data_IF_872865523560
#
_entry.id   IF_872865523560
#
_cell.length_a   1.000
_cell.length_b   1.000
_cell.length_c   1.000
_cell.angle_alpha   90.00
_cell.angle_beta   90.00
_cell.angle_gamma   90.00
#
_symmetry.space_group_name_H-M   'P 1'
#
loop_
_entity.id
_entity.type
_entity.pdbx_description
1 polymer ?
#
# COMPACT_ATOMS: atom_id res chain seq x y z
N UNK A 1 -53.04 -29.74 38.57
CA UNK A 1 -54.29 -29.14 37.81
C UNK A 1 -53.64 -29.59 36.55
N UNK A 2 -55.38 -30.07 35.76
CA UNK A 2 -55.21 -30.35 34.57
C UNK A 2 -55.13 -28.83 33.31
N UNK A 3 -55.04 -29.21 32.09
CA UNK A 3 -54.96 -30.50 30.92
C UNK A 3 -54.43 -29.39 29.77
N UNK A 4 -53.48 -30.40 28.97
CA UNK A 4 -54.10 -30.42 27.47
C UNK A 4 -53.03 -29.59 26.50
N UNK A 5 -52.33 -30.58 25.34
CA UNK A 5 -51.93 -30.04 24.72
C UNK A 5 -52.88 -29.42 23.03
N UNK A 6 -52.21 -29.27 22.32
CA UNK A 6 -52.89 -29.06 20.73
C UNK A 6 -51.87 -28.90 19.55
N UNK A 7 -51.65 -29.96 19.43
CA UNK A 7 -50.29 -29.90 17.63
C UNK A 7 -51.65 -29.03 16.97
N UNK A 8 -50.97 -28.41 15.67
CA UNK A 8 -51.19 -28.85 14.37
C UNK A 8 -50.42 -28.65 13.23
N UNK A 9 -50.52 -29.47 12.98
CA UNK A 9 -49.49 -29.98 11.85
C UNK A 9 -50.11 -29.46 10.11
N UNK A 10 -49.13 -28.85 9.22
CA UNK A 10 -49.27 -28.50 7.75
C UNK A 10 -48.43 -28.73 7.12
N UNK A 11 -48.29 -30.14 6.81
CA UNK A 11 -47.57 -30.55 5.46
C UNK A 11 -48.27 -30.27 4.36
N UNK A 12 -47.42 -29.39 3.42
CA UNK A 12 -47.86 -29.29 1.84
C UNK A 12 -46.60 -28.84 0.96
N UNK A 13 -46.26 -30.02 0.37
CA UNK A 13 -45.17 -30.05 -0.72
C UNK A 13 -45.17 -28.90 -2.26
N UNK A 14 -44.24 -28.38 -2.77
CA UNK A 14 -44.77 -28.31 -3.75
C UNK A 14 -42.51 -28.33 -4.23
N UNK A 15 -43.02 -29.29 -5.48
CA UNK A 15 -41.43 -29.53 -6.22
C UNK A 15 -40.62 -28.27 -6.88
N UNK A 16 -39.46 -28.78 -6.63
CA UNK A 16 -38.36 -29.48 -7.74
C UNK A 16 -38.39 -28.39 -9.08
N UNK A 17 -36.93 -27.96 -8.79
CA UNK A 17 -36.34 -27.74 -10.16
C UNK A 17 -34.55 -27.48 -10.05
N UNK A 18 -33.85 -28.53 -10.55
CA UNK A 18 -32.78 -28.38 -11.08
C UNK A 18 -32.06 -26.95 -11.24
N UNK A 19 -31.19 -25.92 -10.85
CA UNK A 19 -30.55 -25.44 -10.60
C UNK A 19 -29.18 -25.28 -10.67
N UNK A 20 -28.42 -26.36 -11.61
CA UNK A 20 -26.85 -25.75 -11.56
C UNK A 20 -26.13 -24.89 -10.21
N UNK A 21 -25.18 -25.41 -9.52
CA UNK A 21 -24.17 -24.70 -8.90
C UNK A 21 -23.75 -23.83 -10.07
N UNK A 22 -23.53 -22.61 -10.17
CA UNK A 22 -23.17 -21.09 -10.43
C UNK A 22 -21.14 -21.61 -10.27
N UNK A 23 -20.49 -22.00 -11.13
CA UNK A 23 -18.97 -21.95 -11.29
C UNK A 23 -18.94 -20.20 -11.43
N UNK A 24 -18.74 -20.02 -10.13
CA UNK A 24 -17.89 -18.68 -10.80
C UNK A 24 -17.21 -18.29 -11.14
N UNK A 25 -17.21 -18.47 -11.85
CA UNK A 25 -15.77 -18.52 -13.54
C UNK A 25 -14.62 -17.40 -12.48
N UNK A 26 -13.52 -18.21 -12.04
CA UNK A 26 -12.23 -17.73 -11.89
C UNK A 26 -12.11 -16.73 -12.89
N UNK A 27 -12.18 -15.43 -12.86
CA UNK A 27 -11.48 -14.87 -13.92
C UNK A 27 -10.10 -14.68 -13.76
N UNK A 28 -9.37 -15.89 -14.58
CA UNK A 28 -7.72 -15.29 -14.40
C UNK A 28 -7.77 -13.91 -14.29
N UNK A 29 -7.70 -13.02 -13.52
CA UNK A 29 -6.73 -11.77 -13.23
C UNK A 29 -5.84 -11.82 -14.55
N UNK A 30 -5.84 -11.61 -15.61
CA UNK A 30 -5.31 -11.95 -16.40
C UNK A 30 -4.41 -10.33 -16.24
N UNK A 31 -3.33 -10.35 -15.61
CA UNK A 31 -2.37 -9.57 -15.69
C UNK A 31 -1.87 -8.23 -16.87
N UNK A 32 -2.82 -7.79 -16.86
CA UNK A 32 -2.90 -6.81 -17.92
C UNK A 32 -1.95 -5.73 -18.11
N UNK A 33 -1.01 -5.95 -19.14
CA UNK A 33 0.21 -5.12 -19.65
C UNK A 33 0.28 -3.67 -18.93
N UNK A 34 0.97 -3.06 -18.32
CA UNK A 34 1.54 -1.93 -17.50
C UNK A 34 1.31 -1.16 -18.28
N UNK A 35 0.33 0.09 -18.26
CA UNK A 35 -0.14 1.36 -18.84
C UNK A 35 1.61 1.76 -18.67
N UNK A 36 2.40 1.74 -19.41
CA UNK A 36 3.69 2.67 -20.17
C UNK A 36 3.21 3.88 -20.29
N UNK A 37 3.21 4.64 -18.80
CA UNK A 37 2.87 6.44 -19.08
C UNK A 37 3.61 6.36 -18.21
N UNK A 38 4.30 7.23 -18.36
CA UNK A 38 5.80 8.12 -17.49
C UNK A 38 5.14 8.05 -16.25
N UNK A 39 6.04 7.21 -15.27
CA UNK A 39 5.77 7.89 -13.75
C UNK A 39 5.77 8.82 -13.51
N UNK A 40 4.29 9.33 -13.15
CA UNK A 40 4.38 10.70 -12.31
C UNK A 40 4.80 10.70 -11.25
N UNK A 41 5.21 11.72 -10.48
CA UNK A 41 5.65 11.40 -8.75
C UNK A 41 4.60 10.86 -8.19
N UNK A 42 3.62 11.62 -8.27
CA UNK A 42 1.79 11.30 -7.37
C UNK A 42 1.97 9.23 -7.75
N UNK A 43 2.07 8.77 -8.64
CA UNK A 43 1.63 7.47 -8.82
C UNK A 43 3.02 6.38 -8.31
N UNK A 44 4.21 7.44 -8.49
CA UNK A 44 4.88 6.33 -7.70
C UNK A 44 4.81 6.61 -6.17
N UNK A 45 4.70 7.64 -5.55
CA UNK A 45 3.99 8.09 -3.96
C UNK A 45 2.82 7.36 -3.51
N UNK A 46 1.77 7.41 -4.16
CA UNK A 46 0.81 6.56 -3.84
C UNK A 46 1.15 4.88 -3.51
N UNK A 47 1.41 4.23 -4.91
CA UNK A 47 2.20 3.31 -4.45
C UNK A 47 3.23 2.40 -3.35
N UNK A 48 3.81 4.06 -3.04
CA UNK A 48 4.85 3.43 -2.12
C UNK A 48 4.27 3.30 -0.79
N UNK A 49 2.96 4.19 -0.98
CA UNK A 49 1.36 4.01 0.61
C UNK A 49 1.28 2.94 0.58
N UNK A 50 0.60 2.30 -0.85
CA UNK A 50 -0.36 0.88 -0.79
C UNK A 50 1.00 -0.24 -0.58
N UNK A 51 2.31 -0.14 -0.43
CA UNK A 51 3.25 -1.10 -0.76
C UNK A 51 3.71 -0.81 1.37
N UNK A 52 3.80 -0.15 1.86
CA UNK A 52 3.52 -0.04 2.83
C UNK A 52 2.38 -0.21 4.11
N UNK A 53 1.17 -0.28 3.59
CA UNK A 53 -0.10 0.05 4.17
C UNK A 53 -0.43 -2.47 3.94
N UNK A 54 0.25 -2.54 3.27
CA UNK A 54 0.28 -4.16 3.24
C UNK A 54 1.15 -4.68 4.33
N UNK A 55 2.17 -3.91 4.28
CA UNK A 55 3.40 -4.64 5.89
C UNK A 55 2.36 -4.43 6.85
N UNK A 56 2.89 -5.99 7.29
CA UNK A 56 2.38 -6.20 9.09
C UNK A 56 3.27 -6.50 9.34
N UNK A 57 3.68 -6.67 10.99
CA UNK A 57 4.75 -6.70 11.88
C UNK A 57 4.61 -8.05 12.63
N UNK A 58 6.29 -9.04 12.16
CA UNK A 58 6.07 -10.37 12.24
C UNK A 58 5.05 -11.02 13.39
N UNK A 59 4.60 -12.00 13.40
CA UNK A 59 3.80 -12.70 14.55
C UNK A 59 4.45 -13.18 15.77
N UNK A 60 5.33 -13.83 15.48
CA UNK A 60 6.74 -14.43 16.34
C UNK A 60 7.15 -13.16 17.57
N UNK A 61 7.19 -11.67 17.19
CA UNK A 61 7.87 -11.02 17.90
C UNK A 61 7.18 -10.78 19.62
N UNK A 62 7.70 -9.96 20.08
CA UNK A 62 7.09 -9.30 21.20
C UNK A 62 6.37 -8.52 21.12
N UNK A 63 5.60 -8.22 22.39
CA UNK A 63 4.01 -6.93 21.53
C UNK A 63 5.03 -5.39 21.60
N UNK A 64 6.06 -5.40 22.80
CA UNK A 64 6.88 -4.15 22.49
C UNK A 64 7.45 -3.88 20.71
N UNK A 65 8.36 -5.11 20.38
CA UNK A 65 8.54 -5.09 19.08
C UNK A 65 7.70 -4.63 18.11
N UNK A 66 6.46 -5.34 18.00
CA UNK A 66 5.39 -5.19 16.85
C UNK A 66 4.67 -3.56 17.62
N UNK A 67 4.72 -2.85 18.20
CA UNK A 67 4.40 -2.18 18.54
C UNK A 67 5.49 -0.41 17.78
N UNK A 68 6.76 -1.08 18.22
CA UNK A 68 7.27 -0.40 17.45
C UNK A 68 7.97 -0.46 16.21
N UNK A 69 7.14 -1.75 15.49
CA UNK A 69 7.43 -1.66 14.08
C UNK A 69 6.42 -1.38 13.67
N UNK A 70 4.86 -1.37 13.82
CA UNK A 70 3.52 -0.78 13.66
C UNK A 70 4.03 1.14 14.01
N UNK A 71 4.77 1.42 14.60
CA UNK A 71 5.43 2.78 14.70
C UNK A 71 5.98 3.02 13.53
N UNK A 72 7.40 2.29 13.52
CA UNK A 72 7.96 2.40 11.97
C UNK A 72 7.26 2.60 10.54
N UNK A 73 6.60 1.98 10.67
CA UNK A 73 5.45 1.91 9.44
C UNK A 73 4.69 2.98 9.08
N UNK A 74 3.99 3.40 10.45
CA UNK A 74 3.29 4.76 10.66
C UNK A 74 4.01 6.03 10.11
N UNK A 75 5.46 5.95 10.58
CA UNK A 75 6.24 7.38 10.43
C UNK A 75 6.78 7.15 8.85
N UNK A 76 7.17 5.71 8.70
CA UNK A 76 6.99 6.27 6.89
C UNK A 76 5.92 6.81 6.18
N UNK A 77 4.97 6.29 6.50
CA UNK A 77 3.18 6.32 5.69
C UNK A 77 3.27 8.38 5.84
N UNK A 78 3.87 8.84 7.16
CA UNK A 78 3.71 10.15 7.40
C UNK A 78 4.19 10.78 6.37
N UNK A 79 5.67 10.19 6.38
CA UNK A 79 6.90 11.40 5.16
C UNK A 79 6.45 10.91 4.09
N UNK A 80 5.78 10.16 3.29
CA UNK A 80 5.02 9.55 1.84
C UNK A 80 3.69 10.70 1.62
N UNK A 81 2.83 10.76 2.97
CA UNK A 81 1.52 11.52 2.68
C UNK A 81 2.59 13.38 2.84
N UNK A 82 3.56 13.69 3.72
CA UNK A 82 3.42 15.04 3.21
C UNK A 82 4.04 15.08 2.21
N UNK A 83 4.81 14.53 1.40
CA UNK A 83 5.55 14.90 0.15
C UNK A 83 4.22 14.71 -0.94
N UNK A 84 3.41 13.67 -1.14
CA UNK A 84 2.16 14.25 -1.54
C UNK A 84 1.33 14.99 -1.52
N UNK A 85 0.82 15.28 -0.14
CA UNK A 85 0.44 16.93 -0.21
C UNK A 85 1.51 18.15 -0.47
N UNK A 86 2.97 18.37 -0.61
CA UNK A 86 3.57 19.17 -0.99
C UNK A 86 3.75 19.21 -2.99
N UNK A 87 3.65 17.53 -3.27
CA UNK A 87 3.24 17.74 -4.78
C UNK A 87 1.65 18.56 -5.40
N UNK A 88 0.89 18.00 -4.59
CA UNK A 88 -0.25 18.38 -4.92
C UNK A 88 -1.07 20.17 -4.10
N UNK A 89 0.23 20.95 -3.88
CA UNK A 89 0.07 22.46 -3.79
C UNK A 89 1.10 22.87 -4.84
N UNK A 90 1.97 22.08 -5.20
CA UNK A 90 2.72 22.85 -6.55
C UNK A 90 1.88 23.05 -7.94
N UNK A 91 1.24 22.31 -7.70
CA UNK A 91 0.25 22.03 -9.66
C UNK A 91 -1.19 22.91 -9.59
N UNK A 92 -0.91 23.84 -8.37
CA UNK A 92 -1.21 25.43 -9.15
C UNK A 92 -0.99 26.31 -9.53
N UNK A 93 0.37 26.76 -9.71
CA UNK A 93 1.48 27.09 -9.51
C UNK A 93 2.03 27.34 -11.30
N UNK A 94 2.19 25.77 -11.99
CA UNK A 94 3.12 25.17 -13.32
C UNK A 94 2.49 25.04 -14.28
N UNK A 95 1.31 26.12 -14.81
CA UNK A 95 0.14 25.27 -16.42
C UNK A 95 0.89 26.10 -17.04
N UNK A 96 2.74 26.08 -17.36
CA UNK A 96 3.00 26.58 -18.52
C UNK A 96 4.89 26.39 -18.63
N UNK A 97 4.62 24.90 -19.38
CA UNK A 97 5.49 24.80 -20.46
C UNK A 97 5.38 23.15 -21.08
N UNK A 98 4.96 22.89 -22.32
CA UNK A 98 4.30 21.50 -22.35
C UNK A 98 5.20 20.43 -23.11
N UNK A 99 6.91 20.78 -23.33
CA UNK A 99 7.58 20.58 -23.83
C UNK A 99 8.82 19.31 -23.04
N UNK A 100 8.93 18.80 -21.60
CA UNK A 100 9.85 18.43 -21.16
C UNK A 100 9.07 17.63 -20.02
N UNK A 101 7.60 16.88 -19.85
CA UNK A 101 7.01 17.03 -18.58
C UNK A 101 7.66 15.41 -17.78
N UNK A 102 7.63 14.45 -18.95
CA UNK A 102 8.11 13.01 -18.31
C UNK A 102 9.59 12.96 -17.76
N UNK A 103 10.34 13.45 -17.73
CA UNK A 103 11.86 14.11 -17.51
C UNK A 103 11.64 14.83 -16.20
N UNK A 104 11.08 15.66 -16.26
CA UNK A 104 10.50 16.67 -15.28
C UNK A 104 9.72 16.16 -13.93
N UNK A 105 8.83 15.11 -14.28
CA UNK A 105 8.12 14.56 -13.40
C UNK A 105 8.89 13.31 -12.48
N UNK A 106 10.38 12.99 -13.67
CA UNK A 106 10.94 12.01 -12.82
C UNK A 106 11.74 12.08 -11.97
N UNK A 107 12.55 13.74 -12.08
CA UNK A 107 13.47 14.16 -11.36
C UNK A 107 12.74 14.71 -10.05
N UNK A 108 11.24 14.91 -10.16
CA UNK A 108 10.48 15.19 -8.84
C UNK A 108 10.70 14.09 -8.41
N UNK A 109 9.92 12.99 -8.77
CA UNK A 109 9.63 11.63 -8.05
C UNK A 109 10.98 11.00 -7.59
N UNK A 110 12.26 11.49 -7.99
CA UNK A 110 13.78 11.08 -7.59
C UNK A 110 13.70 12.17 -5.90
N UNK A 111 13.97 13.50 -6.33
CA UNK A 111 13.32 14.26 -5.37
C UNK A 111 12.97 14.10 -4.26
N UNK A 112 11.59 13.92 -4.31
CA UNK A 112 10.26 13.20 -3.18
C UNK A 112 11.19 11.74 -2.43
N UNK A 113 11.79 11.00 -3.48
CA UNK A 113 12.34 9.54 -2.44
C UNK A 113 13.51 9.98 -1.73
N UNK A 114 14.56 10.66 -2.34
CA UNK A 114 15.79 10.93 -1.39
C UNK A 114 15.16 12.16 -0.25
N UNK A 115 14.32 12.93 -0.10
CA UNK A 115 13.54 13.68 0.70
C UNK A 115 13.41 12.48 1.84
N UNK A 116 12.32 11.09 1.51
CA UNK A 116 11.95 10.22 1.99
C UNK A 116 12.61 9.95 3.19
N UNK A 117 13.90 9.26 1.98
CA UNK A 117 14.67 8.44 2.97
C UNK A 117 15.45 9.52 3.88
N UNK A 118 15.96 10.40 3.23
CA UNK A 118 16.63 11.09 4.51
C UNK A 118 15.91 11.11 5.80
N UNK A 119 14.57 11.81 5.97
CA UNK A 119 13.71 11.83 6.94
C UNK A 119 13.74 10.31 7.55
N UNK A 120 13.60 9.34 7.06
CA UNK A 120 13.60 8.03 7.33
C UNK A 120 14.94 7.95 8.11
N UNK A 121 16.24 7.89 7.59
CA UNK A 121 17.53 7.66 7.96
C UNK A 121 17.62 8.81 9.18
N UNK A 122 17.33 9.96 9.52
CA UNK A 122 17.57 10.65 10.56
C UNK A 122 17.16 9.98 11.46
N UNK A 123 15.78 9.56 11.76
CA UNK A 123 15.35 8.93 12.51
C UNK A 123 15.67 7.36 13.22
N UNK A 124 16.52 6.70 12.67
CA UNK A 124 16.83 5.28 12.66
C UNK A 124 17.61 5.47 13.88
N UNK A 125 17.65 6.08 15.14
CA UNK A 125 18.49 5.83 16.31
C UNK A 125 18.55 4.47 16.86
N UNK A 126 19.70 3.72 17.13
CA UNK A 126 19.87 2.83 17.66
C UNK A 126 19.80 2.95 19.01
N UNK A 127 18.62 1.97 20.00
CA UNK A 127 18.46 1.99 21.18
C UNK A 127 18.22 0.44 21.19
N UNK A 128 18.48 0.24 22.56
CA UNK A 128 18.57 -1.60 23.15
C UNK A 128 17.16 -2.14 23.74
N UNK A 129 16.07 -1.19 23.13
CA UNK A 129 14.81 -1.53 23.60
C UNK A 129 14.09 -2.79 22.68
N UNK A 130 13.41 -3.07 22.62
CA UNK A 130 13.21 -4.33 21.56
C UNK A 130 11.92 -3.36 20.65
N UNK A 131 10.99 -2.84 21.19
CA UNK A 131 10.44 -2.09 20.43
C UNK A 131 10.87 -0.66 20.01
N UNK A 132 12.15 -0.13 20.51
CA UNK A 132 13.15 0.51 19.19
C UNK A 132 13.61 -0.07 18.06
N UNK A 133 14.10 -1.31 18.58
CA UNK A 133 14.89 -2.47 17.07
C UNK A 133 13.54 -3.08 16.48
N UNK A 134 12.03 -2.96 16.61
CA UNK A 134 11.11 -3.35 15.40
C UNK A 134 10.80 -1.90 14.96
N UNK A 135 10.99 -0.87 15.66
CA UNK A 135 11.15 0.60 15.12
C UNK A 135 11.79 0.56 13.91
N UNK A 136 13.52 -0.04 13.85
CA UNK A 136 14.34 0.22 13.57
C UNK A 136 13.90 -0.79 12.00
N UNK A 137 13.71 -2.00 12.06
CA UNK A 137 13.17 -2.98 11.16
C UNK A 137 12.20 -2.61 9.93
N UNK A 138 11.29 -2.21 10.41
CA UNK A 138 9.95 -1.06 10.04
C UNK A 138 10.83 0.23 8.85
N UNK A 139 11.64 1.36 9.38
CA UNK A 139 12.23 2.19 9.10
C UNK A 139 13.19 0.94 8.05
N UNK A 140 14.04 0.40 8.17
CA UNK A 140 15.23 -0.51 7.30
C UNK A 140 14.35 -1.04 6.27
N UNK A 141 13.26 -1.74 6.22
CA UNK A 141 11.92 -2.18 5.31
C UNK A 141 11.57 -0.96 4.36
N UNK A 142 11.07 0.08 5.18
CA UNK A 142 10.73 1.26 4.07
C UNK A 142 11.84 1.72 2.99
N UNK A 143 13.12 1.96 3.88
CA UNK A 143 14.26 2.35 2.99
C UNK A 143 14.08 1.25 1.46
N UNK A 144 14.26 0.13 2.10
CA UNK A 144 14.33 -0.75 1.14
C UNK A 144 13.19 -0.40 -0.35
N UNK A 145 12.18 -0.99 0.17
CA UNK A 145 10.69 -0.50 -0.73
C UNK A 145 10.98 1.20 -1.60
N UNK A 146 11.58 2.34 -1.24
CA UNK A 146 12.03 3.82 -1.72
C UNK A 146 12.71 3.07 -2.50
N UNK A 147 14.02 2.51 -2.32
CA UNK A 147 15.01 2.33 -3.16
C UNK A 147 14.59 1.14 -4.36
N UNK A 148 13.66 0.34 -4.11
CA UNK A 148 12.86 -0.19 -5.08
C UNK A 148 12.03 0.81 -6.18
N UNK A 149 11.79 1.49 -5.36
CA UNK A 149 10.76 2.78 -6.43
C UNK A 149 11.62 3.56 -7.29
N UNK A 150 12.87 4.16 -6.45
CA UNK A 150 14.00 4.81 -6.97
C UNK A 150 14.55 3.61 -8.35
N UNK A 151 14.82 3.08 -8.15
CA UNK A 151 15.26 2.05 -9.29
C UNK A 151 14.04 1.43 -10.70
N UNK A 152 13.10 1.78 -10.55
CA UNK A 152 12.02 0.89 -10.91
C UNK A 152 11.69 2.60 -11.94
N UNK A 153 11.80 3.84 -11.46
CA UNK A 153 12.33 4.93 -12.22
C UNK A 153 13.25 4.79 -13.17
N UNK A 154 14.34 4.46 -12.81
CA UNK A 154 15.45 3.74 -13.38
C UNK A 154 15.45 3.26 -14.98
N UNK A 155 14.53 2.12 -14.30
CA UNK A 155 14.60 1.08 -15.42
C UNK A 155 13.91 1.31 -16.93
N UNK A 156 12.85 2.30 -16.60
CA UNK A 156 11.55 3.23 -17.49
C UNK A 156 12.64 3.83 -18.67
N UNK A 157 13.95 3.42 -18.68
CA UNK A 157 15.07 4.22 -19.61
C UNK A 157 15.73 3.52 -20.55
N UNK A 158 15.86 2.14 -19.90
CA UNK A 158 16.65 1.52 -20.73
C UNK A 158 15.98 0.48 -21.75
N UNK A 159 14.94 0.45 -22.33
CA UNK A 159 14.80 -0.19 -23.17
C UNK A 159 14.88 0.95 -24.72
N UNK A 160 15.33 1.04 -25.58
CA UNK A 160 15.61 0.99 -26.27
C UNK A 160 16.58 -0.10 -27.46
#
# INVERSE_FOLDING_TARGET
>A
MRMTATSVDHSDKGAGLRGVPAVVAKAESTKTGWPSGAAGTKRVLVRLLDDLADVSPPTHRSTAYRNGYTAGIRFARICVLDEIALASGTLVKSSQTRGRRPDRERVRAGVALSTIAARLSRDAVPDADDGAAGRQDAISLALQLVSECERQIGQETGGV
#
